data_IF_302385678766
#
_entry.id   IF_302385678766
#
_cell.length_a   1.000
_cell.length_b   1.000
_cell.length_c   1.000
_cell.angle_alpha   90.00
_cell.angle_beta   90.00
_cell.angle_gamma   90.00
#
_symmetry.space_group_name_H-M   'P 1'
#
loop_
_entity.id
_entity.type
_entity.pdbx_description
1 polymer ?
#
# COMPACT_ATOMS: atom_id res chain seq x y z
N UNK A 1 21.44 0.92 -0.61
CA UNK A 1 20.02 0.60 -0.42
C UNK A 1 18.90 1.56 -0.84
N UNK A 2 17.94 0.38 -1.75
CA UNK A 2 16.52 1.44 -2.07
C UNK A 2 15.48 2.36 -1.56
N UNK A 3 15.75 3.65 -2.04
CA UNK A 3 14.98 4.16 -1.35
C UNK A 3 13.69 4.55 -2.14
N UNK A 4 12.68 4.71 -1.95
CA UNK A 4 11.67 5.29 -2.66
C UNK A 4 11.27 6.43 -2.73
N UNK A 5 10.96 7.36 -4.36
CA UNK A 5 10.98 8.78 -3.84
C UNK A 5 9.68 9.24 -3.95
N UNK A 6 8.93 8.54 -4.10
CA UNK A 6 7.61 8.87 -4.89
C UNK A 6 6.90 7.83 -4.70
N UNK A 7 5.24 8.42 -4.55
CA UNK A 7 4.20 7.25 -4.10
C UNK A 7 3.86 6.66 -5.40
N UNK A 8 4.34 7.43 -6.86
CA UNK A 8 4.13 6.38 -7.57
C UNK A 8 4.78 5.35 -7.95
N UNK A 9 5.92 5.14 -7.84
CA UNK A 9 6.92 4.14 -7.41
C UNK A 9 6.32 3.09 -6.23
N UNK A 10 6.08 3.23 -5.23
CA UNK A 10 5.49 2.55 -4.18
C UNK A 10 4.25 2.37 -4.47
N UNK A 11 3.37 2.71 -5.42
CA UNK A 11 2.57 2.10 -5.83
C UNK A 11 2.44 1.28 -7.06
N UNK A 12 3.28 1.53 -7.81
CA UNK A 12 3.27 0.48 -8.49
C UNK A 12 3.89 -0.58 -8.38
N UNK A 13 5.00 -0.62 -7.02
CA UNK A 13 5.19 -2.13 -6.15
C UNK A 13 4.39 -2.96 -5.35
N UNK A 14 3.57 -2.23 -4.89
CA UNK A 14 2.49 -2.50 -4.01
C UNK A 14 0.75 -3.45 -5.15
N UNK A 15 0.90 -2.43 -6.20
CA UNK A 15 -0.46 -3.13 -7.33
C UNK A 15 0.24 -4.36 -7.73
N UNK A 16 1.42 -4.26 -7.95
CA UNK A 16 2.20 -5.27 -8.84
C UNK A 16 1.96 -6.86 -7.91
N UNK A 17 2.57 -6.34 -6.49
CA UNK A 17 2.42 -7.46 -5.21
C UNK A 17 0.85 -8.18 -5.19
N UNK A 18 -0.23 -7.00 -5.50
CA UNK A 18 -1.32 -7.26 -5.37
C UNK A 18 -1.77 -8.39 -6.49
N UNK A 19 -1.45 -7.72 -7.45
CA UNK A 19 -1.77 -8.89 -8.91
C UNK A 19 -1.11 -9.92 -8.91
N UNK A 20 0.05 -10.09 -8.55
CA UNK A 20 0.69 -11.50 -8.79
C UNK A 20 0.20 -12.10 -7.77
N UNK A 21 -0.54 -11.80 -6.74
CA UNK A 21 -0.42 -12.73 -5.56
C UNK A 21 0.03 -12.48 -4.50
N UNK A 22 1.25 -11.95 -4.48
CA UNK A 22 2.67 -11.69 -3.64
C UNK A 22 1.33 -11.59 -2.16
N UNK A 23 0.94 -10.64 -2.36
CA UNK A 23 -0.12 -10.45 -0.79
C UNK A 23 -1.38 -10.37 -1.76
N UNK A 24 -1.95 -11.38 -0.75
CA UNK A 24 -3.16 -12.12 -0.77
C UNK A 24 -4.29 -11.49 -1.06
N UNK A 25 -5.38 -11.54 -1.53
CA UNK A 25 -6.77 -10.81 -1.31
C UNK A 25 -7.02 -11.51 -0.02
N UNK A 26 -7.53 -10.09 0.99
CA UNK A 26 -8.36 -10.39 2.57
C UNK A 26 -6.74 -9.88 3.52
N UNK A 27 -5.90 -9.75 2.83
CA UNK A 27 -4.74 -9.39 3.61
C UNK A 27 -4.59 -8.00 3.92
N UNK A 28 -4.34 -7.47 5.67
CA UNK A 28 -3.89 -6.77 5.77
C UNK A 28 -2.89 -5.91 5.80
N UNK A 29 -3.20 -4.54 5.65
CA UNK A 29 -2.05 -3.44 4.79
C UNK A 29 -1.79 -2.28 6.07
N UNK A 30 -1.04 -2.40 6.88
CA UNK A 30 -0.43 -1.85 8.23
C UNK A 30 0.57 -0.78 7.30
N UNK A 31 0.03 0.22 7.84
CA UNK A 31 0.73 2.15 7.73
C UNK A 31 2.28 2.06 8.24
N UNK A 32 2.09 1.30 9.24
CA UNK A 32 3.84 1.16 9.99
C UNK A 32 5.03 0.23 9.05
N UNK A 33 4.48 -0.91 9.03
CA UNK A 33 4.91 -2.21 8.24
C UNK A 33 5.76 -1.35 6.85
N UNK A 34 4.89 -0.47 6.28
CA UNK A 34 4.67 -0.39 4.79
C UNK A 34 5.62 1.22 4.68
N UNK A 35 5.62 1.81 5.93
CA UNK A 35 7.14 3.23 6.13
C UNK A 35 7.96 2.56 6.16
N UNK A 36 8.48 1.55 7.22
CA UNK A 36 9.72 0.92 7.48
C UNK A 36 9.76 0.26 5.87
N UNK A 37 9.29 -0.55 5.21
CA UNK A 37 9.29 -1.10 4.17
C UNK A 37 9.93 -0.47 2.54
N UNK A 38 9.23 0.82 2.87
CA UNK A 38 10.07 2.08 1.31
C UNK A 38 10.79 3.19 2.38
N UNK A 39 10.98 2.86 3.46
CA UNK A 39 11.77 4.32 3.76
C UNK A 39 10.84 5.57 3.44
N UNK A 40 9.60 5.54 3.69
CA UNK A 40 8.69 6.42 3.51
C UNK A 40 7.75 6.82 4.92
N UNK A 41 7.15 8.30 4.57
CA UNK A 41 6.81 9.10 5.84
C UNK A 41 5.31 8.84 5.53
N UNK A 42 4.16 8.61 6.92
CA UNK A 42 3.11 7.77 6.81
C UNK A 42 2.55 8.62 5.82
N UNK A 43 2.53 10.34 5.67
CA UNK A 43 1.71 10.25 4.53
C UNK A 43 1.87 9.97 3.18
N UNK A 44 3.06 9.31 3.08
CA UNK A 44 3.48 9.28 1.65
C UNK A 44 2.57 8.02 1.24
N UNK A 45 2.41 7.19 2.42
CA UNK A 45 2.00 6.02 2.37
C UNK A 45 0.49 5.70 2.51
N UNK A 46 0.02 6.70 3.08
CA UNK A 46 -1.67 7.21 2.72
C UNK A 46 -1.59 7.40 1.35
N UNK A 47 -1.51 8.18 0.71
CA UNK A 47 -1.90 8.89 -0.74
C UNK A 47 -1.02 7.31 -1.30
N UNK A 48 -0.54 6.63 -1.05
CA UNK A 48 -0.40 5.31 -1.85
C UNK A 48 -1.55 4.37 -1.97
N UNK A 49 -2.15 4.31 -0.68
CA UNK A 49 -2.80 3.79 -0.35
C UNK A 49 -4.47 3.56 -0.95
N UNK A 50 -4.18 5.19 -0.79
CA UNK A 50 -5.45 5.86 -0.99
C UNK A 50 -5.92 5.51 -2.51
N UNK A 51 -4.53 5.75 -3.27
CA UNK A 51 -4.58 5.16 -4.70
C UNK A 51 -5.36 4.32 -5.14
N UNK A 52 -4.66 2.85 -3.96
CA UNK A 52 -4.89 1.94 -4.40
C UNK A 52 -6.72 1.80 -4.20
N UNK A 53 -7.05 2.23 -3.43
CA UNK A 53 -8.50 2.51 -3.00
C UNK A 53 -9.25 2.41 -4.27
N UNK A 54 -8.83 3.37 -4.89
CA UNK A 54 -9.18 4.20 -6.12
C UNK A 54 -9.12 3.23 -6.87
N UNK A 55 -8.28 2.73 -7.20
CA UNK A 55 -8.14 1.45 -8.41
C UNK A 55 -8.96 0.38 -8.08
N UNK A 56 -9.71 -0.02 -6.52
CA UNK A 56 -10.29 -1.37 -6.39
C UNK A 56 -9.14 -2.13 -6.20
N UNK A 57 -7.97 -1.98 -5.44
CA UNK A 57 -7.13 -2.76 -5.56
C UNK A 57 -7.15 -3.20 -3.82
N UNK A 58 -7.37 -2.57 -2.88
CA UNK A 58 -7.73 -2.64 -1.76
C UNK A 58 -9.08 -1.52 -1.23
N UNK A 59 -9.69 -1.76 0.26
CA UNK A 59 -10.55 -0.98 0.79
C UNK A 59 -9.89 -0.94 2.27
N UNK A 60 -9.80 0.71 2.32
CA UNK A 60 -9.81 1.11 3.65
C UNK A 60 -11.22 1.33 4.21
N UNK A 61 -10.91 0.48 5.51
CA UNK A 61 -11.76 1.07 6.53
C UNK A 61 -11.92 1.49 7.75
N UNK A 62 -12.41 2.70 8.52
CA UNK A 62 -11.84 3.29 9.20
C UNK A 62 -12.14 2.94 10.70
N UNK A 63 -10.83 2.56 11.49
CA UNK A 63 -10.43 2.41 12.96
C UNK A 63 -10.10 1.10 12.49
N UNK A 64 -10.41 0.41 11.08
CA UNK A 64 -10.10 -1.22 11.16
C UNK A 64 -8.85 -1.38 10.12
N UNK A 65 -8.25 -0.53 9.42
CA UNK A 65 -7.35 -0.37 8.38
C UNK A 65 -7.27 -0.91 6.94
N UNK A 66 -6.49 -1.43 6.31
CA UNK A 66 -6.54 -1.51 5.03
C UNK A 66 -6.58 -3.11 4.56
N UNK A 67 -7.97 -3.05 3.96
CA UNK A 67 -7.80 -4.78 3.84
C UNK A 67 -7.23 -5.08 1.94
N UNK A 68 -6.61 -5.69 1.76
CA UNK A 68 -6.67 -6.28 -0.33
C UNK A 68 -8.15 -6.64 -0.19
N UNK A 69 -8.71 -6.18 -1.42
CA UNK A 69 -9.77 -6.76 -1.86
C UNK A 69 -9.59 -8.17 -3.02
#
# INVERSE_FOLDING_TARGET
>A
MEQYKTDAEIYEVLKREIIDLTIRPGSSLSENPLCARFGAPRTLIRVVLQKLQENGLVKIVPYKGTTVT
#
